data_IF_215907658630
#
_entry.id   IF_215907658630
#
_cell.length_a   1.000
_cell.length_b   1.000
_cell.length_c   1.000
_cell.angle_alpha   90.00
_cell.angle_beta   90.00
_cell.angle_gamma   90.00
#
_symmetry.space_group_name_H-M   'P 1'
#
loop_
_entity.id
_entity.type
_entity.pdbx_description
1 polymer ?
#
# COMPACT_ATOMS: atom_id res chain seq x y z
N UNK A 1 10.88 -35.34 -19.30
CA UNK A 1 9.69 -34.72 -19.18
C UNK A 1 10.46 -33.59 -18.95
N UNK A 2 10.11 -32.69 -20.24
CA UNK A 2 10.25 -31.36 -20.13
C UNK A 2 9.51 -30.46 -19.84
N UNK A 3 9.61 -29.77 -18.64
CA UNK A 3 9.00 -29.03 -18.33
C UNK A 3 9.02 -27.42 -18.95
N UNK A 4 7.72 -27.08 -19.36
CA UNK A 4 7.29 -25.86 -20.07
C UNK A 4 8.32 -24.85 -19.23
N UNK A 5 8.92 -24.24 -20.83
CA UNK A 5 9.60 -23.26 -19.67
C UNK A 5 8.91 -22.08 -19.12
N UNK A 6 7.83 -22.16 -19.18
CA UNK A 6 6.72 -21.17 -18.08
C UNK A 6 6.49 -21.68 -16.92
N UNK A 7 7.05 -22.96 -17.03
CA UNK A 7 7.05 -23.46 -15.34
C UNK A 7 8.07 -23.68 -14.10
N UNK A 8 9.08 -22.44 -15.06
CA UNK A 8 10.63 -23.02 -14.25
C UNK A 8 10.50 -21.08 -14.03
N UNK A 9 10.06 -20.49 -14.90
CA UNK A 9 9.99 -19.21 -14.45
C UNK A 9 8.99 -18.85 -13.20
N UNK A 10 8.22 -19.74 -13.25
CA UNK A 10 7.05 -19.42 -12.12
C UNK A 10 7.92 -19.94 -10.89
N UNK A 11 8.47 -20.54 -11.30
CA UNK A 11 9.23 -21.36 -9.25
C UNK A 11 10.69 -20.34 -9.46
N UNK A 12 10.95 -19.94 -10.57
CA UNK A 12 11.97 -19.08 -9.87
C UNK A 12 11.78 -17.64 -9.31
N UNK A 13 10.61 -16.96 -9.67
CA UNK A 13 9.74 -15.99 -9.01
C UNK A 13 9.38 -16.41 -7.65
N UNK A 14 8.81 -17.53 -7.46
CA UNK A 14 8.64 -18.18 -6.34
C UNK A 14 9.75 -18.34 -5.12
N UNK A 15 10.63 -18.34 -5.93
CA UNK A 15 12.07 -18.91 -5.52
C UNK A 15 12.08 -17.27 -4.87
N UNK A 16 12.19 -16.79 -5.55
CA UNK A 16 12.66 -14.96 -5.09
C UNK A 16 11.85 -14.54 -3.98
N UNK A 17 10.90 -14.93 -3.95
CA UNK A 17 9.35 -14.61 -3.14
C UNK A 17 9.51 -15.88 -1.96
N UNK A 18 10.43 -16.58 -1.34
CA UNK A 18 10.97 -17.46 -0.20
C UNK A 18 9.51 -19.10 -0.24
N UNK A 19 8.73 -18.82 -1.52
CA UNK A 19 7.47 -19.54 -1.70
C UNK A 19 7.43 -21.07 -1.56
N UNK A 20 7.59 -21.31 -0.16
CA UNK A 20 8.00 -22.92 -0.07
C UNK A 20 6.54 -23.66 -0.13
N UNK A 21 6.13 -24.84 -0.81
CA UNK A 21 4.51 -24.78 -0.39
C UNK A 21 4.52 -26.03 0.92
N UNK A 22 5.88 -26.16 1.74
CA UNK A 22 5.56 -27.14 2.58
C UNK A 22 5.49 -26.32 3.73
N UNK A 23 5.29 -24.97 3.60
CA UNK A 23 4.47 -24.56 4.99
C UNK A 23 2.87 -24.72 5.10
N UNK A 24 2.85 -25.77 6.48
CA UNK A 24 1.90 -26.25 6.80
C UNK A 24 0.72 -24.44 7.77
N UNK A 25 -0.37 -24.98 7.22
CA UNK A 25 -1.26 -23.62 7.77
C UNK A 25 -1.59 -24.03 9.66
N UNK A 26 -0.27 -23.63 10.72
CA UNK A 26 -0.37 -23.33 11.62
C UNK A 26 -1.69 -22.45 11.89
N UNK A 27 -3.27 -23.09 11.76
CA UNK A 27 -4.59 -22.57 12.30
C UNK A 27 -4.59 -22.45 13.37
N UNK A 28 -4.10 -21.33 13.77
CA UNK A 28 -4.13 -20.88 15.04
C UNK A 28 -5.44 -19.53 15.38
N UNK A 29 -6.43 -20.72 16.06
CA UNK A 29 -7.82 -20.12 15.74
C UNK A 29 -8.18 -18.88 16.04
N UNK A 30 -9.57 -18.26 16.03
CA UNK A 30 -9.84 -17.04 15.68
C UNK A 30 -9.17 -15.81 17.13
N UNK A 31 -7.86 -16.13 16.35
CA UNK A 31 -7.18 -14.81 16.55
C UNK A 31 -7.79 -13.59 16.10
N UNK A 32 -8.44 -12.83 17.08
CA UNK A 32 -9.10 -11.08 16.62
C UNK A 32 -8.20 -10.58 15.86
N UNK A 33 -8.65 -10.41 14.65
CA UNK A 33 -8.63 -9.05 13.87
C UNK A 33 -7.21 -8.64 13.74
N UNK A 34 -6.13 -9.27 13.22
CA UNK A 34 -4.79 -9.19 12.79
C UNK A 34 -4.97 -9.87 11.19
N UNK A 35 -5.06 -8.60 10.33
CA UNK A 35 -4.83 -8.80 9.26
C UNK A 35 -3.45 -8.27 8.92
N UNK A 36 -2.63 -9.24 8.25
CA UNK A 36 -1.06 -8.86 7.98
C UNK A 36 -0.85 -8.47 6.62
N UNK A 37 -2.40 -8.72 5.56
CA UNK A 37 -2.24 -8.28 4.39
C UNK A 37 -2.95 -6.54 4.25
N UNK A 38 -3.36 -5.91 5.03
CA UNK A 38 -3.78 -4.40 5.07
C UNK A 38 -2.62 -3.74 5.97
N UNK A 39 -2.11 -2.81 5.65
CA UNK A 39 -1.45 -1.48 6.21
C UNK A 39 -2.00 -1.15 7.13
N UNK A 40 -1.54 -1.00 8.66
CA UNK A 40 -2.48 -0.30 9.54
C UNK A 40 -1.46 0.93 9.98
N UNK A 41 -2.13 1.97 10.25
CA UNK A 41 -1.46 3.01 10.85
C UNK A 41 -0.06 2.57 11.69
N UNK A 42 0.70 3.32 11.30
CA UNK A 42 2.12 3.18 12.10
C UNK A 42 2.71 3.49 13.65
N UNK A 43 1.45 4.64 13.86
CA UNK A 43 2.05 5.66 14.48
C UNK A 43 1.01 5.93 15.85
N UNK A 44 0.06 4.78 16.43
CA UNK A 44 -1.36 4.99 17.65
C UNK A 44 -2.02 5.42 16.56
N UNK A 45 -2.05 6.18 15.45
CA UNK A 45 -3.45 7.19 15.23
C UNK A 45 -4.67 6.39 15.18
N UNK A 46 -4.91 4.89 15.44
CA UNK A 46 -6.16 4.33 15.00
C UNK A 46 -7.48 5.36 15.26
N UNK A 47 -7.55 6.07 16.46
CA UNK A 47 -9.13 6.87 16.28
C UNK A 47 -8.36 8.44 16.56
N UNK A 48 -7.73 8.44 15.88
CA UNK A 48 -7.60 10.64 15.55
C UNK A 48 -8.04 10.92 14.60
N UNK A 49 -8.58 12.15 14.38
CA UNK A 49 -8.70 13.16 13.16
C UNK A 49 -7.99 12.95 12.45
N UNK A 50 -6.52 12.64 12.13
CA UNK A 50 -6.03 12.56 11.46
C UNK A 50 -6.00 11.21 10.07
N UNK A 51 -6.75 10.08 10.89
CA UNK A 51 -7.17 8.91 10.74
C UNK A 51 -8.57 9.59 9.94
N UNK A 52 -9.43 9.99 10.34
CA UNK A 52 -10.57 9.72 9.64
C UNK A 52 -10.74 10.83 8.59
N UNK A 53 -9.58 12.03 8.43
CA UNK A 53 -9.34 12.34 7.10
C UNK A 53 -8.88 11.44 5.97
N UNK A 54 -8.16 10.36 6.09
CA UNK A 54 -6.85 10.05 5.62
C UNK A 54 -8.06 8.85 5.17
N UNK A 55 -8.97 8.26 5.81
CA UNK A 55 -9.66 7.38 5.61
C UNK A 55 -10.96 8.29 4.54
N UNK A 56 -11.32 9.55 4.78
CA UNK A 56 -12.41 10.15 4.07
C UNK A 56 -11.43 9.92 2.86
N UNK A 57 -10.46 10.38 2.39
CA UNK A 57 -9.50 11.44 1.17
C UNK A 57 -9.79 9.75 0.38
N UNK A 58 -9.02 8.60 0.95
CA UNK A 58 -9.24 7.51 0.40
C UNK A 58 -10.33 6.46 -0.05
N UNK A 59 -11.49 6.64 0.60
CA UNK A 59 -12.67 6.28 -0.03
C UNK A 59 -13.62 7.30 -1.14
N UNK A 60 -13.20 8.39 -1.21
CA UNK A 60 -13.70 9.29 -2.08
C UNK A 60 -12.41 8.74 -3.24
N UNK A 61 -11.55 8.82 -2.87
CA UNK A 61 -10.46 9.03 -4.28
C UNK A 61 -10.46 6.95 -4.69
N UNK A 62 -11.01 6.10 -3.88
CA UNK A 62 -10.71 4.75 -4.00
C UNK A 62 -12.18 4.51 -4.84
N UNK A 63 -13.11 5.71 -5.10
CA UNK A 63 -14.33 5.42 -5.86
C UNK A 63 -14.23 5.84 -7.76
N UNK A 64 -12.70 6.52 -8.04
CA UNK A 64 -12.45 6.89 -9.01
C UNK A 64 -11.74 5.21 -9.92
N UNK A 65 -12.64 5.38 -10.94
CA UNK A 65 -12.53 4.28 -12.18
C UNK A 65 -11.31 4.38 -12.45
N UNK A 66 -10.15 3.88 -12.65
CA UNK A 66 -8.97 3.39 -13.36
C UNK A 66 -9.37 2.24 -14.18
N UNK A 67 -8.83 2.40 -15.75
CA UNK A 67 -8.96 1.08 -16.58
C UNK A 67 -7.46 1.66 -17.11
N UNK A 68 -7.43 0.27 -17.77
CA UNK A 68 -5.96 0.15 -18.79
C UNK A 68 -6.59 0.23 -20.17
N UNK A 69 -6.08 1.51 -20.82
CA UNK A 69 -6.80 2.07 -22.61
C UNK A 69 -5.66 2.09 -23.27
N UNK A 70 -6.09 2.03 -24.70
CA UNK A 70 -5.11 2.77 -25.88
C UNK A 70 -5.67 4.41 -26.48
N UNK A 71 -4.36 4.93 -26.22
CA UNK A 71 -4.77 6.28 -26.58
C UNK A 71 -4.30 6.51 -28.14
N UNK A 72 -4.64 7.26 -29.28
CA UNK A 72 -3.99 7.75 -30.18
C UNK A 72 -2.82 8.72 -30.18
N UNK A 73 -2.50 9.79 -30.54
CA UNK A 73 -0.86 10.20 -30.65
C UNK A 73 -1.36 11.39 -30.25
N UNK A 74 -2.43 11.75 -30.55
CA UNK A 74 -3.39 13.05 -29.44
C UNK A 74 -3.87 13.06 -28.07
N UNK A 75 -3.68 11.74 -27.63
CA UNK A 75 -3.96 11.23 -26.24
C UNK A 75 -5.54 10.85 -26.03
N UNK A 76 -6.02 11.15 -27.43
CA UNK A 76 -7.54 10.30 -27.42
C UNK A 76 -7.62 9.66 -26.94
N UNK A 77 -9.14 9.03 -26.48
CA UNK A 77 -9.28 7.49 -26.07
C UNK A 77 -9.70 6.75 -27.35
N UNK A 78 -9.02 5.46 -27.57
CA UNK A 78 -9.48 5.01 -28.66
C UNK A 78 -10.41 3.32 -27.88
N UNK A 79 -9.82 3.18 -27.24
CA UNK A 79 -10.86 1.93 -26.73
C UNK A 79 -9.63 1.44 -25.05
N UNK A 80 -10.70 0.40 -24.54
CA UNK A 80 -10.02 -0.45 -23.48
C UNK A 80 -9.67 -1.41 -23.64
N UNK A 81 -8.64 -1.54 -23.34
CA UNK A 81 -7.49 -2.81 -23.30
C UNK A 81 -7.87 -4.09 -22.67
N UNK A 82 -8.25 -5.43 -22.93
CA UNK A 82 -8.12 -6.57 -22.13
C UNK A 82 -7.32 -7.19 -21.79
N UNK A 83 -6.60 -6.47 -21.01
CA UNK A 83 -5.46 -7.05 -20.42
C UNK A 83 -5.92 -7.74 -18.30
N UNK A 84 -4.77 -8.26 -17.74
CA UNK A 84 -5.21 -8.62 -16.69
C UNK A 84 -4.50 -7.71 -16.14
N UNK A 85 -3.78 -6.93 -16.22
CA UNK A 85 -3.62 -5.57 -15.68
C UNK A 85 -4.91 -4.70 -15.47
N UNK A 86 -6.03 -4.68 -16.39
CA UNK A 86 -7.12 -3.81 -16.60
C UNK A 86 -7.90 -4.60 -15.75
N UNK A 87 -7.96 -6.47 -15.76
CA UNK A 87 -8.85 -6.92 -14.15
C UNK A 87 -8.24 -6.71 -12.69
N UNK A 88 -6.98 -5.67 -12.54
CA UNK A 88 -6.28 -6.18 -11.46
C UNK A 88 -6.97 -4.02 -10.95
N UNK A 89 -7.35 -3.47 -12.12
CA UNK A 89 -7.28 -2.32 -11.38
C UNK A 89 -8.93 -2.29 -11.66
N UNK A 90 -9.60 -2.87 -12.39
CA UNK A 90 -11.54 -3.27 -12.57
C UNK A 90 -11.92 -4.00 -10.90
N UNK A 91 -11.62 -5.04 -11.28
CA UNK A 91 -12.63 -6.19 -10.87
C UNK A 91 -11.81 -6.28 -9.49
N UNK A 92 -10.19 -7.27 -9.49
CA UNK A 92 -9.80 -7.91 -8.15
C UNK A 92 -8.48 -7.94 -8.50
N UNK A 93 -7.88 -6.95 -7.21
CA UNK A 93 -5.80 -6.62 -7.64
C UNK A 93 -5.08 -7.97 -7.29
N UNK A 94 -6.05 -8.54 -6.18
CA UNK A 94 -5.07 -9.68 -5.82
C UNK A 94 -6.70 -10.38 -4.81
N UNK A 95 -6.05 -11.92 -4.25
CA UNK A 95 -6.86 -12.70 -3.61
C UNK A 95 -7.63 -12.04 -2.63
N UNK A 96 -6.89 -11.05 -1.85
CA UNK A 96 -7.66 -10.72 -0.59
C UNK A 96 -8.23 -9.11 -0.55
N UNK A 97 -8.29 -8.45 -2.05
CA UNK A 97 -8.14 -7.03 -1.96
C UNK A 97 -9.16 -7.07 -3.62
N UNK A 98 -10.50 -6.83 -3.63
CA UNK A 98 -11.31 -5.67 -4.77
C UNK A 98 -10.38 -4.25 -5.62
N UNK A 99 -10.47 -4.39 -6.51
CA UNK A 99 -9.68 -3.19 -7.19
C UNK A 99 -9.99 -1.79 -6.27
N UNK A 100 -11.37 -1.44 -5.63
CA UNK A 100 -11.75 -0.38 -5.03
C UNK A 100 -10.69 -0.67 -3.91
N UNK A 101 -10.74 -2.08 -2.89
CA UNK A 101 -10.23 -2.07 -1.72
C UNK A 101 -8.52 -1.91 -1.58
N UNK A 102 -7.97 -2.00 -3.19
CA UNK A 102 -6.86 -1.99 -3.68
C UNK A 102 -6.22 -0.56 -3.50
N UNK A 103 -7.08 0.46 -4.33
CA UNK A 103 -7.06 1.71 -4.72
C UNK A 103 -7.14 2.50 -3.43
N UNK A 104 -7.89 2.50 -2.44
CA UNK A 104 -8.16 2.62 -1.02
C UNK A 104 -7.01 2.63 -0.40
N UNK A 105 -6.40 1.24 -0.30
CA UNK A 105 -4.96 0.61 0.63
C UNK A 105 -3.95 1.72 0.01
N UNK A 106 -3.92 1.79 -1.71
CA UNK A 106 -2.55 2.77 -2.00
C UNK A 106 -3.29 4.08 -1.56
N UNK A 107 -3.91 4.84 -1.78
CA UNK A 107 -4.19 6.31 -1.09
C UNK A 107 -4.03 5.94 0.26
N UNK A 108 -4.37 5.65 1.07
CA UNK A 108 -4.22 5.46 2.35
C UNK A 108 -2.48 5.66 3.09
N UNK A 109 -1.94 4.18 2.50
CA UNK A 109 -0.73 3.97 2.28
C UNK A 109 0.48 4.99 1.98
N UNK A 110 -0.44 5.44 0.92
CA UNK A 110 0.39 6.82 0.65
C UNK A 110 0.39 7.88 1.31
N UNK A 111 -0.69 8.21 1.65
CA UNK A 111 -0.90 9.19 2.97
C UNK A 111 -0.42 8.90 4.17
N UNK A 112 -0.13 7.94 4.67
CA UNK A 112 0.68 7.71 5.97
C UNK A 112 1.96 7.73 5.72
N UNK A 113 2.51 6.96 4.77
CA UNK A 113 4.06 6.85 4.56
C UNK A 113 4.84 7.88 3.66
N UNK A 114 3.94 8.46 3.38
CA UNK A 114 4.27 9.91 1.87
C UNK A 114 4.75 9.15 0.65
N UNK A 115 5.37 8.23 0.92
CA UNK A 115 5.86 6.98 -0.37
C UNK A 115 5.76 5.90 -0.55
N UNK A 116 4.78 5.03 -1.41
CA UNK A 116 4.77 3.70 -1.57
C UNK A 116 5.28 3.01 -2.72
N UNK A 117 5.40 1.70 -2.93
CA UNK A 117 5.01 0.92 -4.30
C UNK A 117 4.05 0.19 -4.59
N UNK A 118 4.02 0.23 -5.58
CA UNK A 118 2.81 -1.14 -6.19
C UNK A 118 4.27 -2.34 -7.10
N UNK A 119 3.69 -3.34 -5.96
CA UNK A 119 4.33 -4.49 -6.69
C UNK A 119 3.39 -5.20 -7.44
N UNK A 120 3.83 -5.81 -8.75
CA UNK A 120 3.50 -6.33 -9.38
C UNK A 120 4.07 -7.85 -8.50
N UNK A 121 3.15 -8.84 -7.75
CA UNK A 121 3.00 -9.73 -7.01
C UNK A 121 3.13 -11.45 -7.72
N UNK A 122 2.39 -11.29 -8.81
CA UNK A 122 2.11 -12.68 -9.94
C UNK A 122 2.12 -11.70 -11.39
N UNK A 123 3.16 -12.57 -12.08
CA UNK A 123 3.20 -11.74 -13.95
C UNK A 123 3.21 -12.87 -14.71
N UNK A 124 3.14 -12.74 -15.75
CA UNK A 124 2.72 -14.01 -16.65
C UNK A 124 3.87 -14.44 -16.87
N UNK A 125 5.16 -13.82 -16.70
CA UNK A 125 6.42 -13.71 -17.56
C UNK A 125 7.87 -13.01 -16.62
N UNK A 126 8.93 -13.21 -16.22
CA UNK A 126 9.63 -12.46 -15.74
C UNK A 126 10.05 -10.96 -16.10
N UNK A 127 9.76 -10.32 -15.56
CA UNK A 127 9.70 -8.99 -15.54
C UNK A 127 11.30 -8.33 -16.10
N UNK A 128 12.31 -8.93 -15.26
CA UNK A 128 13.82 -8.47 -15.59
C UNK A 128 13.95 -9.30 -16.99
N UNK A 129 13.42 -10.05 -17.52
CA UNK A 129 14.30 -11.21 -18.33
C UNK A 129 13.27 -10.71 -20.30
N UNK A 130 12.16 -10.21 -20.33
CA UNK A 130 11.37 -10.28 -21.22
C UNK A 130 10.87 -8.89 -21.38
N UNK A 131 11.22 -8.16 -20.58
CA UNK A 131 10.66 -6.49 -21.05
C UNK A 131 9.06 -6.56 -20.83
N UNK A 132 8.43 -7.67 -21.37
CA UNK A 132 6.90 -7.50 -21.66
C UNK A 132 6.04 -8.72 -20.96
N UNK A 133 5.48 -8.10 -20.30
CA UNK A 133 4.54 -9.02 -19.37
C UNK A 133 3.05 -8.57 -18.87
N UNK A 134 2.45 -9.20 -18.81
CA UNK A 134 1.10 -9.09 -17.97
C UNK A 134 0.86 -9.22 -16.63
N UNK A 135 -0.05 -8.42 -15.74
CA UNK A 135 0.52 -8.32 -14.52
C UNK A 135 -0.83 -9.33 -14.20
N UNK A 136 -1.22 -10.40 -13.25
CA UNK A 136 -1.63 -11.05 -12.66
C UNK A 136 -2.25 -10.92 -11.70
N UNK A 137 -1.47 -10.63 -10.45
CA UNK A 137 -1.73 -9.68 -8.68
C UNK A 137 -1.11 -8.27 -8.61
N UNK A 138 -1.31 -7.56 -7.85
CA UNK A 138 -0.60 -6.78 -7.45
C UNK A 138 -0.68 -6.48 -5.81
N UNK A 139 0.10 -5.43 -4.79
CA UNK A 139 0.01 -5.26 -4.16
C UNK A 139 0.50 -3.93 -3.64
N UNK A 140 0.29 -2.96 -2.25
CA UNK A 140 1.14 -2.18 -1.91
C UNK A 140 1.85 -2.81 -1.17
N UNK A 141 3.24 -1.93 -1.46
CA UNK A 141 4.75 -2.42 -0.53
C UNK A 141 5.35 -0.88 0.19
N UNK A 142 5.51 -1.17 1.59
CA UNK A 142 6.35 -0.16 2.18
C UNK A 142 7.73 0.34 1.69
N UNK A 143 8.09 1.19 0.86
CA UNK A 143 9.38 1.47 0.87
C UNK A 143 10.31 1.98 1.88
N UNK A 144 11.53 0.70 2.69
CA UNK A 144 12.11 0.59 3.16
C UNK A 144 13.73 1.31 3.35
N UNK A 145 14.47 1.00 1.89
CA UNK A 145 15.50 1.78 1.61
C UNK A 145 15.17 1.56 0.04
N UNK A 146 16.18 2.91 -0.20
CA UNK A 146 16.28 3.88 -1.45
C UNK A 146 17.55 3.04 -1.92
N UNK A 147 17.94 2.42 -3.38
CA UNK A 147 19.30 1.56 -4.10
C UNK A 147 19.27 2.83 -5.41
N UNK A 148 20.15 2.88 -6.01
CA UNK A 148 19.88 3.72 -7.59
C UNK A 148 19.18 3.43 -8.32
N UNK A 149 19.03 2.07 -8.71
CA UNK A 149 18.31 1.00 -9.37
C UNK A 149 17.21 0.42 -8.85
N UNK A 150 17.22 0.09 -7.70
CA UNK A 150 16.64 -1.01 -6.93
C UNK A 150 15.99 -0.10 -6.11
N UNK A 151 14.85 -0.84 -5.34
CA UNK A 151 14.11 -0.40 -3.82
C UNK A 151 14.12 -1.54 -3.33
N UNK A 152 13.98 -1.45 -1.75
CA UNK A 152 13.64 -1.98 -0.69
C UNK A 152 12.12 -2.18 -0.24
N UNK A 153 11.37 -2.92 -0.76
CA UNK A 153 10.28 -2.80 -0.29
C UNK A 153 9.58 -3.97 0.94
N UNK A 154 8.82 -3.55 1.80
CA UNK A 154 7.92 -4.38 2.18
C UNK A 154 6.51 -4.79 1.56
N UNK A 155 6.52 -6.11 1.05
CA UNK A 155 5.41 -6.43 0.99
C UNK A 155 4.49 -7.75 1.59
N UNK A 156 3.23 -8.11 1.84
CA UNK A 156 2.87 -9.36 1.97
C UNK A 156 2.79 -9.65 1.23
N UNK A 157 3.46 -11.34 1.81
CA UNK A 157 3.43 -12.78 0.55
C UNK A 157 2.09 -13.39 0.97
N UNK A 158 1.60 -13.56 0.16
CA UNK A 158 0.14 -14.63 0.38
C UNK A 158 0.34 -16.27 0.52
N UNK A 159 1.42 -16.25 0.14
CA UNK A 159 1.84 -17.79 0.49
C UNK A 159 2.56 -18.14 1.76
N UNK A 160 3.08 -17.40 3.10
CA UNK A 160 4.13 -17.54 3.90
C UNK A 160 2.41 -16.70 4.92
N UNK A 161 1.73 -16.34 4.65
CA UNK A 161 0.56 -15.06 5.23
C UNK A 161 1.60 -14.14 6.06
N UNK A 162 2.52 -14.12 5.75
CA UNK A 162 3.54 -12.41 6.55
C UNK A 162 3.75 -11.75 5.34
N UNK A 163 4.91 -10.36 6.04
CA UNK A 163 5.03 -9.59 5.44
C UNK A 163 7.01 -9.68 5.37
N UNK A 164 7.03 -9.66 3.72
CA UNK A 164 8.54 -9.74 3.77
C UNK A 164 9.32 -8.60 3.05
N UNK A 165 10.78 -8.73 3.26
CA UNK A 165 11.08 -7.44 2.98
C UNK A 165 11.95 -8.08 1.35
N UNK A 166 11.52 -7.23 0.52
CA UNK A 166 12.55 -7.38 -1.11
C UNK A 166 12.93 -6.65 -1.06
N UNK A 167 13.78 -6.85 -2.44
CA UNK A 167 14.50 -5.69 -2.96
C UNK A 167 14.10 -6.17 -4.80
N UNK A 168 13.36 -5.09 -5.41
CA UNK A 168 13.13 -5.53 -6.79
C UNK A 168 13.46 -4.62 -7.23
N UNK A 169 14.03 -4.11 -8.93
CA UNK A 169 14.36 -2.88 -9.89
C UNK A 169 13.12 -1.99 -9.84
N UNK A 170 13.74 -0.76 -9.95
CA UNK A 170 12.34 0.33 -9.98
C UNK A 170 11.59 0.37 -10.97
N UNK A 171 12.06 -0.53 -12.08
CA UNK A 171 11.61 -0.62 -13.58
C UNK A 171 10.33 -1.60 -13.51
N UNK A 172 10.47 -2.21 -12.24
CA UNK A 172 9.41 -3.66 -11.97
C UNK A 172 7.71 -3.06 -11.45
N UNK A 173 8.31 -1.99 -10.67
CA UNK A 173 7.36 -1.26 -9.61
C UNK A 173 7.14 0.03 -10.09
N UNK A 174 5.57 0.12 -9.46
CA UNK A 174 5.30 1.93 -9.69
C UNK A 174 5.19 2.70 -8.22
N UNK A 175 6.55 3.43 -8.48
CA UNK A 175 6.10 4.27 -7.12
C UNK A 175 5.27 5.19 -6.90
N UNK A 176 4.43 5.48 -5.84
CA UNK A 176 3.83 6.45 -5.97
C UNK A 176 4.16 7.58 -4.59
N UNK A 177 4.25 8.45 -5.31
CA UNK A 177 4.49 9.47 -4.04
C UNK A 177 3.73 10.64 -3.70
N UNK A 178 3.45 11.20 -2.61
CA UNK A 178 2.31 11.96 -2.08
C UNK A 178 2.72 13.32 -2.52
N UNK A 179 2.08 13.61 -3.40
CA UNK A 179 2.57 15.00 -4.31
C UNK A 179 2.73 16.48 -2.90
N UNK A 180 2.47 16.23 -1.31
CA UNK A 180 2.00 16.95 -0.51
C UNK A 180 3.27 16.49 0.48
N UNK A 181 4.22 15.40 0.15
CA UNK A 181 5.09 15.03 0.83
C UNK A 181 6.57 15.96 1.10
N UNK A 182 6.90 16.07 0.02
CA UNK A 182 8.09 17.01 0.03
C UNK A 182 7.57 18.44 0.82
N UNK A 183 6.60 19.01 0.84
CA UNK A 183 5.98 20.05 2.07
C UNK A 183 5.86 19.73 3.68
N UNK A 184 5.69 18.44 3.49
CA UNK A 184 5.53 17.65 4.97
C UNK A 184 6.45 17.35 5.45
N UNK A 185 7.32 17.36 4.86
CA UNK A 185 9.13 16.48 4.62
C UNK A 185 9.69 17.46 5.20
N UNK A 186 9.59 18.70 5.14
CA UNK A 186 10.07 19.74 5.79
C UNK A 186 9.84 20.05 7.05
N UNK A 187 10.90 20.65 8.00
CA UNK A 187 10.92 20.52 9.61
C UNK A 187 10.05 21.68 10.04
N UNK A 188 9.47 22.27 8.92
CA UNK A 188 8.13 23.52 9.58
C UNK A 188 6.92 23.85 8.43
N UNK A 189 6.74 22.94 8.28
CA UNK A 189 6.05 22.42 6.87
C UNK A 189 4.48 22.66 7.85
N UNK A 190 4.05 23.71 7.29
CA UNK A 190 2.63 23.79 7.83
C UNK A 190 1.85 22.76 7.60
N UNK A 191 1.88 21.38 7.07
CA UNK A 191 1.03 20.49 7.09
C UNK A 191 1.65 19.23 8.38
N UNK A 192 3.19 19.55 8.52
CA UNK A 192 3.08 18.95 9.67
C UNK A 192 2.69 19.87 11.09
N UNK A 193 2.77 20.96 11.19
CA UNK A 193 2.23 21.62 12.36
C UNK A 193 1.05 21.02 12.67
N UNK A 194 0.25 21.26 11.30
CA UNK A 194 -1.47 20.90 11.33
C UNK A 194 -2.00 19.30 12.27
N UNK A 195 -0.61 18.60 11.53
CA UNK A 195 -0.80 17.24 11.53
C UNK A 195 -0.13 17.42 13.30
N UNK A 196 0.60 17.79 13.64
CA UNK A 196 1.04 17.74 15.41
C UNK A 196 -0.25 18.47 16.00
N UNK A 197 -0.95 19.63 15.63
CA UNK A 197 -1.77 20.39 16.62
C UNK A 197 -2.83 19.31 16.78
N UNK A 198 -3.81 18.25 15.50
CA UNK A 198 -4.75 17.63 15.16
C UNK A 198 -4.59 16.44 16.35
N UNK A 199 -3.12 16.17 16.51
CA UNK A 199 -2.71 14.75 17.54
C UNK A 199 -2.71 15.45 19.25
N UNK A 200 -2.41 16.75 19.20
CA UNK A 200 -2.58 17.22 20.07
C UNK A 200 -3.80 17.41 20.93
N UNK A 201 -4.78 17.68 19.87
CA UNK A 201 -6.17 17.88 20.17
C UNK A 201 -6.60 16.93 20.36
N UNK A 202 -6.53 15.23 20.22
CA UNK A 202 -6.89 14.42 20.21
C UNK A 202 -6.56 13.79 22.26
N UNK A 203 -5.59 14.23 22.00
CA UNK A 203 -4.80 14.02 23.47
C UNK A 203 -5.48 14.62 24.64
N UNK A 204 -5.73 15.96 23.90
CA UNK A 204 -6.89 16.54 25.52
C UNK A 204 -8.30 16.17 24.72
N UNK A 205 -8.60 15.94 24.37
CA UNK A 205 -9.98 15.01 24.23
C UNK A 205 -10.45 13.70 24.77
N UNK A 206 -8.96 12.95 25.08
CA UNK A 206 -9.07 11.89 25.76
C UNK A 206 -8.82 12.21 27.00
N UNK A 207 -7.94 13.41 27.28
CA UNK A 207 -7.85 13.29 29.12
C UNK A 207 -8.74 14.06 29.70
N UNK A 208 -9.76 15.04 28.65
CA UNK A 208 -10.89 15.78 29.03
C UNK A 208 -12.12 14.46 29.29
N UNK A 209 -11.91 13.32 28.53
CA UNK A 209 -13.35 12.78 28.94
C UNK A 209 -12.88 11.71 29.67
N UNK A 210 -11.56 11.24 30.15
CA UNK A 210 -11.07 10.63 31.34
C UNK A 210 -11.14 11.10 32.83
N UNK A 211 -11.56 12.06 32.59
CA UNK A 211 -11.88 13.32 34.02
C UNK A 211 -10.45 13.70 34.67
N UNK A 212 -9.40 13.60 33.80
CA UNK A 212 -7.95 14.21 34.53
C UNK A 212 -7.71 15.41 33.87
N UNK A 213 -8.56 16.33 33.49
CA UNK A 213 -7.98 17.62 33.41
C UNK A 213 -8.94 18.16 34.51
N UNK A 214 -8.05 18.24 35.68
CA UNK A 214 -8.20 19.49 37.02
C UNK A 214 -7.58 20.50 35.97
N UNK A 215 -8.19 21.66 36.03
CA UNK A 215 -7.80 23.37 35.44
C UNK A 215 -8.26 23.42 36.50
N UNK A 216 -6.80 23.98 37.53
CA UNK A 216 -7.07 24.93 38.79
C UNK A 216 -6.43 26.46 38.35
N UNK A 217 -8.01 26.98 38.07
CA UNK A 217 -7.40 28.92 37.49
C UNK A 217 -7.30 29.29 39.24
N UNK A 218 -5.99 29.77 39.20
CA UNK A 218 -5.32 30.54 40.27
C UNK A 218 -5.77 31.95 39.67
N UNK A 219 -6.73 32.78 40.68
CA UNK A 219 -6.87 34.04 39.87
C UNK A 219 -6.08 35.12 40.84
N UNK A 220 -5.42 36.00 40.44
CA UNK A 220 -4.41 36.94 41.04
C UNK A 220 -5.29 38.08 41.67
N UNK A 221 -4.77 38.31 43.45
CA UNK A 221 -5.97 38.95 44.28
C UNK A 221 -5.22 40.67 43.68
#
# INVERSE_FOLDING_TARGET
>A
MDMSMGSRFKRAWNTFFNRDPTHSYNDTGPGYFYRPDRTRFSRGNERSIVTSVYNRISLDGAAISIQHVRLDENERYISNVSSKLNNCLTLEANLDQTARAFRQDVIMSMLDEGCIAIVPVETTDNPEETGGYDILSMRVGKILEWYPQHVKVRVYNEWTGEKQDITVPKSTVAIVENPLYAVINEPNSTMQRLIRKLNLLDVVDEQSSSGKLDLIIQLPY
#
